data_IF_329528758543
#
_entry.id   IF_329528758543
#
_cell.length_a   1.000
_cell.length_b   1.000
_cell.length_c   1.000
_cell.angle_alpha   90.00
_cell.angle_beta   90.00
_cell.angle_gamma   90.00
#
_symmetry.space_group_name_H-M   'P 1'
#
loop_
_entity.id
_entity.type
_entity.pdbx_description
1 polymer ?
#
# COMPACT_ATOMS: atom_id res chain seq x y z
N UNK A 1 -12.97 21.79 -15.68
CA UNK A 1 -13.16 22.01 -16.81
C UNK A 1 -14.38 21.47 -17.43
N UNK A 2 -15.42 22.16 -17.66
CA UNK A 2 -17.02 21.92 -17.82
C UNK A 2 -16.83 20.84 -19.10
N UNK A 3 -17.31 19.64 -19.43
CA UNK A 3 -18.02 19.12 -20.18
C UNK A 3 -18.91 18.61 -20.42
N UNK A 4 -20.14 18.96 -20.56
CA UNK A 4 -21.79 18.55 -20.59
C UNK A 4 -21.52 16.97 -21.00
N UNK A 5 -22.63 16.27 -20.23
CA UNK A 5 -22.75 14.75 -19.77
C UNK A 5 -24.43 15.00 -20.33
N UNK A 6 -24.65 14.09 -21.16
CA UNK A 6 -26.22 14.11 -21.94
C UNK A 6 -26.55 13.63 -20.74
N UNK A 7 -27.95 14.05 -20.83
CA UNK A 7 -29.12 14.31 -19.68
C UNK A 7 -29.69 12.84 -19.47
N UNK A 8 -29.78 11.68 -19.91
CA UNK A 8 -29.87 10.81 -19.75
C UNK A 8 -28.97 9.38 -18.93
N UNK A 9 -28.00 9.51 -19.01
CA UNK A 9 -26.17 9.08 -18.53
C UNK A 9 -26.62 9.13 -17.02
N UNK A 10 -27.33 10.54 -16.11
CA UNK A 10 -26.81 10.79 -14.99
C UNK A 10 -28.13 9.83 -13.79
N UNK A 11 -29.28 9.22 -14.66
CA UNK A 11 -30.18 8.65 -14.10
C UNK A 11 -29.80 6.94 -13.56
N UNK A 12 -28.81 6.42 -14.42
CA UNK A 12 -28.60 5.16 -14.06
C UNK A 12 -27.51 5.57 -12.86
N UNK A 13 -26.83 6.16 -12.53
CA UNK A 13 -25.88 6.38 -11.84
C UNK A 13 -26.13 6.71 -10.16
N UNK A 14 -27.54 7.07 -9.81
CA UNK A 14 -27.95 7.21 -8.70
C UNK A 14 -27.93 6.67 -7.49
N UNK A 15 -27.55 5.20 -7.89
CA UNK A 15 -27.42 4.16 -6.71
C UNK A 15 -25.86 3.88 -6.48
N UNK A 16 -25.43 5.29 -6.94
CA UNK A 16 -23.80 5.51 -6.28
C UNK A 16 -23.86 6.27 -5.49
N UNK A 17 -25.04 6.72 -5.06
CA UNK A 17 -25.20 7.87 -3.45
C UNK A 17 -26.05 7.42 -2.88
N UNK A 18 -25.70 6.93 -1.15
CA UNK A 18 -27.12 6.57 -0.54
C UNK A 18 -28.05 8.21 -0.14
N UNK A 19 -27.49 9.27 -0.48
CA UNK A 19 -28.30 10.23 -0.46
C UNK A 19 -28.93 10.63 -1.51
N UNK A 20 -28.62 10.05 -3.03
CA UNK A 20 -29.32 10.71 -3.79
C UNK A 20 -30.68 9.83 -3.95
N UNK A 21 -31.68 10.78 -4.94
CA UNK A 21 -32.96 10.25 -4.69
C UNK A 21 -33.35 8.92 -5.98
N UNK A 22 -33.72 7.76 -5.77
CA UNK A 22 -33.85 6.41 -6.45
C UNK A 22 -34.31 7.11 -7.83
N UNK A 23 -35.03 8.09 -8.29
CA UNK A 23 -35.93 8.35 -9.39
C UNK A 23 -34.97 9.87 -9.89
N UNK A 24 -34.42 10.40 -9.14
CA UNK A 24 -33.73 11.69 -9.71
C UNK A 24 -32.35 11.53 -10.05
N UNK A 25 -31.83 12.00 -11.83
CA UNK A 25 -30.42 11.56 -12.35
C UNK A 25 -29.62 12.18 -11.35
N UNK A 26 -28.24 12.30 -11.35
CA UNK A 26 -27.43 12.56 -10.60
C UNK A 26 -26.57 13.92 -11.18
N UNK A 27 -26.99 15.61 -10.70
CA UNK A 27 -26.17 16.75 -11.44
C UNK A 27 -24.46 16.58 -11.10
N UNK A 28 -24.65 17.03 -12.66
CA UNK A 28 -23.24 17.03 -13.07
C UNK A 28 -22.62 18.36 -11.93
N UNK A 29 -21.20 17.85 -12.21
CA UNK A 29 -20.16 17.99 -10.98
C UNK A 29 -20.44 17.68 -9.25
N UNK A 30 -21.47 16.86 -9.04
CA UNK A 30 -21.69 15.87 -7.67
C UNK A 30 -20.36 15.35 -7.51
N UNK A 31 -19.91 15.79 -5.78
CA UNK A 31 -18.81 14.76 -5.76
C UNK A 31 -19.06 13.71 -5.12
N UNK A 32 -18.42 12.37 -5.46
CA UNK A 32 -18.55 11.35 -4.62
C UNK A 32 -17.67 10.84 -3.97
N UNK A 33 -17.80 9.87 -3.60
CA UNK A 33 -16.55 9.33 -2.53
C UNK A 33 -16.60 7.62 -3.15
N UNK A 34 -15.81 7.31 -3.96
CA UNK A 34 -15.97 6.22 -4.29
C UNK A 34 -14.69 5.36 -4.46
N UNK A 35 -14.73 3.87 -3.80
CA UNK A 35 -13.65 3.20 -4.06
C UNK A 35 -12.53 3.23 -5.69
N UNK A 36 -11.46 3.42 -5.37
CA UNK A 36 -10.94 3.34 -5.99
C UNK A 36 -10.61 1.99 -7.68
N UNK A 37 -11.09 1.46 -7.27
CA UNK A 37 -10.85 0.12 -8.34
C UNK A 37 -12.98 0.92 -8.85
N UNK A 38 -13.82 1.28 -8.58
CA UNK A 38 -15.22 1.59 -9.21
C UNK A 38 -14.91 2.71 -9.55
N UNK A 39 -14.27 3.77 -8.99
CA UNK A 39 -14.03 5.32 -9.90
C UNK A 39 -12.89 5.37 -10.87
N UNK A 40 -12.37 3.92 -10.67
CA UNK A 40 -11.34 3.87 -12.03
C UNK A 40 -12.16 3.32 -13.28
N UNK A 41 -12.51 2.59 -13.13
CA UNK A 41 -13.34 1.86 -14.08
C UNK A 41 -14.63 2.83 -14.87
N UNK A 42 -15.30 3.82 -14.20
CA UNK A 42 -16.12 4.73 -14.43
C UNK A 42 -15.24 5.68 -14.97
N UNK A 43 -14.08 6.03 -14.74
CA UNK A 43 -13.22 7.32 -15.03
C UNK A 43 -12.61 6.53 -16.70
N UNK A 44 -12.74 5.13 -16.91
CA UNK A 44 -12.08 4.60 -18.20
C UNK A 44 -13.24 4.67 -19.38
N UNK A 45 -14.31 5.32 -18.71
CA UNK A 45 -15.99 5.30 -19.42
C UNK A 45 -16.26 6.65 -19.98
N UNK A 46 -15.71 7.49 -19.07
CA UNK A 46 -15.64 9.11 -19.21
C UNK A 46 -17.23 9.43 -18.65
N UNK A 47 -17.26 8.68 -17.52
CA UNK A 47 -18.41 8.84 -16.67
C UNK A 47 -18.02 9.94 -15.89
N UNK A 48 -17.02 9.73 -15.07
CA UNK A 48 -16.23 10.57 -14.11
C UNK A 48 -15.04 11.27 -14.03
N UNK A 49 -14.86 12.57 -13.29
CA UNK A 49 -13.81 12.74 -13.42
C UNK A 49 -13.06 12.53 -12.15
N UNK A 50 -11.54 11.65 -12.07
CA UNK A 50 -10.75 11.47 -10.83
C UNK A 50 -10.01 13.33 -10.25
N UNK A 51 -10.30 12.95 -9.26
CA UNK A 51 -9.35 13.82 -8.30
C UNK A 51 -8.54 12.98 -7.77
N UNK A 52 -7.08 14.45 -7.12
CA UNK A 52 -6.51 13.43 -6.08
C UNK A 52 -6.74 13.69 -4.52
N UNK A 53 -6.48 12.90 -4.21
CA UNK A 53 -6.75 12.83 -2.85
C UNK A 53 -5.92 13.80 -2.08
N UNK A 54 -6.14 14.60 -0.80
CA UNK A 54 -5.28 15.35 0.26
C UNK A 54 -3.79 15.18 -0.26
N UNK A 55 -3.40 13.82 0.56
CA UNK A 55 -2.26 13.34 0.72
C UNK A 55 -1.83 13.21 -0.51
N UNK A 56 -1.74 13.62 -1.44
CA UNK A 56 -1.34 14.09 -3.12
C UNK A 56 -1.06 15.24 -3.68
N UNK A 57 -1.86 16.12 -2.52
CA UNK A 57 -1.37 17.62 -2.98
C UNK A 57 -0.07 18.15 -2.81
N UNK A 58 0.24 19.60 -3.19
CA UNK A 58 1.17 19.87 -3.27
C UNK A 58 2.24 20.19 -2.16
N UNK A 59 1.34 19.78 -1.09
CA UNK A 59 1.90 20.66 0.81
C UNK A 59 2.43 18.99 0.75
N UNK A 60 2.09 18.07 0.80
CA UNK A 60 2.93 16.39 1.00
C UNK A 60 3.75 15.98 0.31
N UNK A 61 3.34 16.26 -1.43
CA UNK A 61 4.89 16.15 -2.13
C UNK A 61 5.88 17.10 -1.37
N UNK A 62 6.18 18.38 -1.42
CA UNK A 62 7.39 19.29 -1.22
C UNK A 62 7.39 18.39 0.28
N UNK A 63 6.93 18.35 1.68
CA UNK A 63 7.56 17.26 2.60
C UNK A 63 7.87 16.13 2.20
N UNK A 64 7.66 15.48 1.15
CA UNK A 64 8.30 14.56 0.84
C UNK A 64 9.67 14.38 0.22
N UNK A 65 9.84 15.58 -0.85
CA UNK A 65 10.96 16.01 -1.34
C UNK A 65 12.34 16.28 -0.54
N UNK A 66 11.66 17.49 0.99
CA UNK A 66 12.19 17.78 1.87
C UNK A 66 13.24 16.72 3.06
N UNK A 67 12.29 15.64 2.99
CA UNK A 67 12.79 14.48 3.97
C UNK A 67 11.50 13.54 4.31
N UNK A 68 11.56 12.60 2.98
CA UNK A 68 10.33 11.58 3.03
C UNK A 68 10.49 10.74 4.59
N UNK A 69 11.49 10.65 5.28
CA UNK A 69 11.65 9.52 6.25
C UNK A 69 11.04 9.88 7.46
N UNK A 70 10.91 11.21 7.67
CA UNK A 70 10.28 11.72 8.73
C UNK A 70 8.42 11.55 8.81
N UNK A 71 8.12 10.98 7.31
CA UNK A 71 6.36 10.82 7.24
C UNK A 71 6.12 9.69 7.73
N UNK A 72 4.79 9.92 8.22
CA UNK A 72 4.36 8.99 8.53
C UNK A 72 3.36 8.58 7.45
N UNK A 73 3.63 8.43 6.33
CA UNK A 73 2.91 7.68 5.53
C UNK A 73 1.47 6.43 5.80
N UNK A 74 2.09 5.57 6.96
CA UNK A 74 0.88 4.62 7.29
C UNK A 74 -0.50 5.62 7.82
N UNK A 75 -0.32 6.32 8.67
CA UNK A 75 -1.08 7.41 8.98
C UNK A 75 -2.20 7.77 7.52
N UNK A 76 -1.69 8.36 6.76
CA UNK A 76 -2.69 8.65 5.14
C UNK A 76 -2.82 7.38 4.81
N UNK A 77 -2.18 6.46 4.52
CA UNK A 77 -2.54 5.27 3.64
C UNK A 77 -1.52 4.30 3.65
N UNK A 78 -2.09 2.50 4.15
CA UNK A 78 -1.44 2.24 4.24
C UNK A 78 -0.72 1.25 2.55
N UNK A 79 -1.19 1.75 1.52
CA UNK A 79 -0.95 1.40 0.66
C UNK A 79 -0.55 2.93 -0.58
N UNK A 80 0.08 3.68 0.21
CA UNK A 80 0.56 4.69 -0.38
C UNK A 80 0.77 4.84 -1.70
N UNK A 81 2.46 4.26 -1.61
CA UNK A 81 2.99 3.97 -2.89
C UNK A 81 2.28 3.53 -4.07
N UNK A 82 1.79 2.62 -4.04
CA UNK A 82 0.63 1.15 -4.80
C UNK A 82 -0.76 2.28 -5.38
N UNK A 83 -0.98 2.92 -4.29
CA UNK A 83 -2.50 3.75 -4.84
C UNK A 83 -1.90 5.19 -5.47
N UNK A 84 -0.68 5.68 -5.31
CA UNK A 84 -0.23 7.13 -5.43
C UNK A 84 0.18 6.44 -7.23
N UNK A 85 0.45 5.46 -7.65
CA UNK A 85 1.16 4.62 -8.94
C UNK A 85 0.44 4.69 -9.52
N UNK A 86 -0.73 4.18 -9.49
CA UNK A 86 -2.26 4.24 -9.97
C UNK A 86 -3.38 5.38 -10.32
N UNK A 87 -3.29 6.23 -9.23
CA UNK A 87 -3.64 7.39 -9.46
C UNK A 87 -3.17 8.25 -10.55
N UNK A 88 -1.60 8.38 -10.34
CA UNK A 88 -0.67 9.28 -10.85
C UNK A 88 -0.99 8.68 -12.72
N UNK A 89 -0.88 6.88 -13.31
CA UNK A 89 -0.98 6.54 -14.41
C UNK A 89 -2.41 7.00 -14.62
N UNK A 90 -3.47 7.22 -14.19
CA UNK A 90 -5.17 7.52 -14.63
C UNK A 90 -4.76 9.14 -14.94
N UNK A 91 -4.44 10.00 -13.92
CA UNK A 91 -4.25 11.02 -14.35
C UNK A 91 -3.19 11.40 -15.11
N UNK A 92 -2.10 11.09 -15.93
CA UNK A 92 -1.12 10.98 -16.69
C UNK A 92 -0.01 12.46 -15.86
N UNK A 93 -0.26 12.51 -14.36
CA UNK A 93 0.46 13.20 -13.09
C UNK A 93 2.16 13.10 -13.27
N UNK A 94 2.79 12.79 -14.32
CA UNK A 94 4.25 12.75 -14.41
C UNK A 94 5.58 12.96 -13.06
N UNK A 95 4.52 14.03 -12.26
CA UNK A 95 5.05 14.72 -11.39
C UNK A 95 5.31 13.57 -10.26
N UNK A 96 3.87 13.20 -9.74
CA UNK A 96 3.71 12.35 -8.71
C UNK A 96 4.52 11.34 -9.08
N UNK A 97 4.36 10.36 -10.18
CA UNK A 97 5.03 9.49 -10.19
C UNK A 97 6.91 9.33 -9.65
N UNK A 98 7.54 10.84 -10.17
CA UNK A 98 9.20 11.27 -9.38
C UNK A 98 8.95 11.60 -8.19
N UNK A 99 8.17 11.91 -7.83
CA UNK A 99 8.23 12.49 -6.28
C UNK A 99 7.22 11.20 -5.48
N UNK A 100 6.83 10.57 -6.07
CA UNK A 100 6.82 8.84 -5.25
C UNK A 100 8.46 7.55 -5.78
N UNK A 101 8.77 7.91 -6.59
CA UNK A 101 10.24 7.10 -6.88
C UNK A 101 11.07 7.61 -6.02
N UNK A 102 11.33 9.11 -5.95
CA UNK A 102 12.41 9.64 -5.48
C UNK A 102 12.00 9.53 -3.59
N UNK A 103 11.23 9.73 -3.47
CA UNK A 103 10.62 9.32 -1.70
C UNK A 103 10.68 7.60 -1.41
N UNK A 104 10.45 7.15 -2.29
CA UNK A 104 10.61 6.06 -2.11
C UNK A 104 11.80 5.02 -1.60
N UNK A 105 12.99 5.76 -2.47
CA UNK A 105 14.23 5.52 -3.16
C UNK A 105 14.83 6.07 -1.70
N UNK A 106 14.67 6.93 -1.40
CA UNK A 106 15.19 7.99 -0.25
C UNK A 106 14.76 6.77 1.14
N UNK A 107 13.66 6.86 1.04
CA UNK A 107 13.24 5.85 2.34
C UNK A 107 13.60 4.25 2.13
N UNK A 108 13.90 3.81 1.65
CA UNK A 108 14.35 2.52 0.72
C UNK A 108 15.98 2.40 1.78
N UNK A 109 16.93 3.20 1.46
CA UNK A 109 18.13 2.84 1.87
C UNK A 109 18.18 2.94 3.56
N UNK A 110 17.60 3.48 3.86
CA UNK A 110 17.64 3.73 5.46
C UNK A 110 17.02 2.63 6.14
N UNK A 111 15.56 2.32 5.29
CA UNK A 111 15.56 0.89 5.65
C UNK A 111 15.75 -0.34 5.60
N UNK A 112 16.65 -0.17 4.78
CA UNK A 112 17.53 -1.36 4.35
C UNK A 112 18.84 -1.23 5.08
N UNK A 113 19.50 -0.26 5.68
CA UNK A 113 20.19 -0.41 6.69
C UNK A 113 19.67 -0.42 8.49
N UNK A 114 18.66 -0.18 8.34
CA UNK A 114 17.75 -0.49 9.67
C UNK A 114 17.62 -2.00 9.86
N UNK A 115 16.90 -2.32 8.53
CA UNK A 115 16.45 -3.97 8.28
C UNK A 115 17.93 -5.11 9.03
N UNK A 116 18.75 -4.52 8.13
CA UNK A 116 20.54 -5.37 7.94
C UNK A 116 20.90 -4.86 9.52
N UNK A 117 20.79 -3.63 10.16
CA UNK A 117 21.98 -3.64 11.49
C UNK A 117 21.17 -4.08 12.48
N UNK A 118 19.66 -4.43 12.81
CA UNK A 118 19.03 -4.20 13.81
C UNK A 118 19.23 -5.95 14.28
N UNK A 119 19.97 -6.02 15.15
CA UNK A 119 20.22 -6.70 16.02
C UNK A 119 19.05 -8.16 16.48
N UNK A 120 18.78 -9.14 16.46
CA UNK A 120 17.10 -10.17 16.49
C UNK A 120 17.02 -9.42 18.04
N UNK A 121 17.62 -8.68 18.92
CA UNK A 121 17.15 -8.22 20.04
C UNK A 121 16.41 -6.93 20.29
N UNK A 122 17.02 -6.67 18.80
CA UNK A 122 16.48 -4.44 19.02
C UNK A 122 14.82 -4.86 18.68
N UNK A 123 13.85 -4.07 19.84
CA UNK A 123 12.78 -3.31 19.36
C UNK A 123 12.68 -2.24 18.15
N UNK A 124 12.17 -3.16 17.19
CA UNK A 124 11.70 -2.43 15.96
C UNK A 124 10.44 -2.23 15.58
N UNK A 125 9.20 -1.72 16.62
CA UNK A 125 7.99 -1.84 16.26
C UNK A 125 7.80 -0.07 16.63
N UNK A 126 8.46 0.54 16.80
CA UNK A 126 8.33 1.93 16.58
C UNK A 126 8.40 2.19 15.29
N UNK A 127 9.64 2.30 14.69
CA UNK A 127 9.68 1.78 12.96
C UNK A 127 8.85 1.17 12.11
N UNK A 128 8.61 0.21 11.95
CA UNK A 128 7.54 -0.83 11.73
C UNK A 128 6.37 0.44 11.56
N UNK A 129 6.02 1.08 12.63
CA UNK A 129 4.29 2.13 13.18
C UNK A 129 4.56 2.82 11.55
N UNK A 130 5.92 3.61 11.34
CA UNK A 130 5.75 4.60 9.77
C UNK A 130 5.85 3.83 8.73
N UNK A 131 5.81 3.31 8.11
CA UNK A 131 5.85 1.61 7.09
C UNK A 131 5.01 1.75 6.50
N UNK A 132 4.77 2.26 5.11
CA UNK A 132 3.67 1.52 4.35
C UNK A 132 3.45 0.01 4.03
N UNK A 133 2.67 -0.94 3.59
CA UNK A 133 3.03 -2.04 3.75
C UNK A 133 3.56 -3.15 2.88
N UNK A 134 4.18 -2.11 1.56
CA UNK A 134 5.13 -2.61 0.86
C UNK A 134 6.70 -2.59 1.19
N UNK A 135 6.65 -1.22 2.23
CA UNK A 135 8.06 -1.45 3.40
C UNK A 135 8.49 -2.36 4.38
N UNK A 136 7.20 -2.75 4.70
CA UNK A 136 7.05 -3.44 6.00
C UNK A 136 7.33 -5.10 5.77
N UNK A 137 7.02 -5.28 3.99
CA UNK A 137 6.93 -6.76 3.87
C UNK A 137 8.62 -6.65 3.15
N UNK A 138 9.34 -5.53 2.98
CA UNK A 138 10.67 -4.84 2.62
C UNK A 138 11.65 -5.83 3.72
N UNK A 139 11.25 -4.90 4.78
CA UNK A 139 11.87 -4.65 6.20
C UNK A 139 12.10 -6.27 6.46
N UNK A 140 10.60 -7.05 6.86
CA UNK A 140 10.68 -8.00 7.13
C UNK A 140 11.36 -9.15 6.27
N UNK A 141 11.47 -9.00 5.22
CA UNK A 141 12.06 -10.28 4.58
C UNK A 141 13.81 -9.88 4.73
N UNK A 142 14.24 -8.41 4.57
CA UNK A 142 15.84 -7.98 5.16
C UNK A 142 15.89 -8.87 6.24
N UNK A 143 15.14 -8.15 7.46
CA UNK A 143 15.33 -8.95 8.37
C UNK A 143 15.63 -10.37 8.65
N UNK A 144 14.48 -11.10 7.94
CA UNK A 144 14.77 -12.73 7.71
C UNK A 144 15.73 -13.59 6.63
N UNK A 145 16.41 -12.59 5.83
CA UNK A 145 17.56 -12.78 5.26
C UNK A 145 19.00 -12.55 6.30
N UNK A 146 19.23 -11.88 7.15
CA UNK A 146 20.17 -10.89 8.30
C UNK A 146 20.05 -12.38 9.19
N UNK A 147 19.26 -12.79 9.52
CA UNK A 147 19.08 -13.39 10.67
C UNK A 147 19.48 -14.92 9.99
N UNK A 148 18.97 -15.36 8.65
CA UNK A 148 19.30 -16.88 8.05
C UNK A 148 20.91 -16.62 7.99
N UNK A 149 21.20 -15.56 7.43
CA UNK A 149 22.63 -15.27 7.06
C UNK A 149 23.34 -15.01 8.84
N UNK A 150 23.31 -14.81 9.42
CA UNK A 150 24.23 -15.12 11.39
C UNK A 150 23.78 -16.07 11.60
N UNK A 151 22.97 -16.53 11.64
CA UNK A 151 22.36 -18.04 11.93
C UNK A 151 23.48 -19.24 11.10
N UNK A 152 23.22 -19.11 10.05
CA UNK A 152 24.35 -19.97 8.79
C UNK A 152 25.62 -19.29 9.40
N UNK A 153 26.07 -17.95 9.52
CA UNK A 153 27.69 -17.71 9.73
C UNK A 153 28.08 -18.44 11.15
N UNK A 154 26.69 -18.79 12.42
CA UNK A 154 27.30 -18.72 13.64
C UNK A 154 27.38 -20.65 13.80
N UNK A 155 26.62 -21.27 12.64
CA UNK A 155 26.24 -22.80 12.91
C UNK A 155 27.97 -23.54 12.70
N UNK A 156 28.26 -23.53 14.21
CA UNK A 156 29.64 -24.30 13.49
C UNK A 156 29.47 -25.43 13.75
N UNK A 157 28.21 -26.04 14.52
CA UNK A 157 27.45 -27.54 14.56
C UNK A 157 25.70 -27.11 14.13
N UNK A 158 25.46 -27.07 12.98
CA UNK A 158 24.40 -26.71 12.49
C UNK A 158 23.25 -28.08 13.24
N UNK A 159 22.36 -28.49 13.94
CA UNK A 159 21.59 -29.30 13.94
C UNK A 159 20.29 -29.64 12.61
N UNK A 160 20.79 -30.52 12.12
CA UNK A 160 19.73 -30.80 11.19
C UNK A 160 18.22 -30.31 11.48
N UNK A 161 17.40 -29.79 11.39
CA UNK A 161 16.11 -29.80 11.64
C UNK A 161 15.23 -30.04 10.30
N UNK A 162 14.23 -31.12 11.33
CA UNK A 162 13.12 -31.10 9.77
C UNK A 162 12.44 -29.80 9.64
N UNK A 163 11.95 -30.18 7.96
CA UNK A 163 11.21 -28.95 7.57
C UNK A 163 9.68 -28.59 8.49
N UNK A 164 9.45 -27.26 8.59
CA UNK A 164 8.22 -27.16 8.99
C UNK A 164 7.19 -27.87 8.52
N UNK A 165 6.97 -28.51 7.24
CA UNK A 165 5.94 -29.60 6.59
C UNK A 165 6.25 -30.77 6.95
N UNK A 166 7.55 -31.31 6.98
CA UNK A 166 7.47 -32.77 7.99
C UNK A 166 6.98 -32.54 9.46
N UNK A 167 7.47 -31.47 10.36
CA UNK A 167 6.62 -31.13 11.79
C UNK A 167 5.66 -30.97 11.81
N UNK A 168 4.61 -30.58 11.00
CA UNK A 168 3.17 -30.48 10.65
C UNK A 168 2.41 -31.82 10.58
N UNK A 169 3.50 -32.49 9.45
CA UNK A 169 2.56 -33.64 9.18
C UNK A 169 2.95 -35.01 10.18
N UNK A 170 3.88 -34.89 11.19
CA UNK A 170 3.87 -35.65 11.80
C UNK A 170 2.92 -35.19 13.50
N UNK A 171 2.85 -33.83 13.54
CA UNK A 171 1.70 -33.53 14.16
C UNK A 171 0.53 -33.96 13.74
N UNK A 172 -0.22 -34.05 12.35
CA UNK A 172 -1.43 -34.00 12.37
C UNK A 172 -1.29 -35.75 12.29
N UNK A 173 -0.78 -36.56 12.22
CA UNK A 173 -0.44 -37.79 11.93
C UNK A 173 -0.48 -38.53 13.74
N UNK A 174 -0.40 -38.20 14.66
CA UNK A 174 0.04 -37.86 16.25
C UNK A 174 -1.70 -37.97 16.74
N UNK A 175 -2.10 -36.46 16.27
CA UNK A 175 -3.80 -36.44 16.44
C UNK A 175 -4.79 -37.24 16.11
N UNK A 176 -4.00 -38.07 14.89
CA UNK A 176 -5.24 -39.24 14.07
C UNK A 176 -5.50 -40.40 14.69
N UNK A 177 -4.26 -40.95 15.65
CA UNK A 177 -4.11 -41.97 16.39
C UNK A 177 -5.33 -42.21 17.69
N UNK A 178 -5.60 -41.48 17.61
CA UNK A 178 -6.41 -41.36 19.19
C UNK A 178 -8.42 -41.65 18.56
N UNK A 179 -8.49 -42.22 18.25
CA UNK A 179 -9.72 -42.26 17.43
C UNK A 179 -9.81 -43.90 17.55
#
# INVERSE_FOLDING_TARGET
MVAGLDHDAGSELAWLDAAAHPNRPLEAGHVLRLPLWCAGKLHDYGHVTLALPEMFSDGPRRDMDADASHLNLRECCDWYFETGRELAGRLNDESLLETLSRGFVARFHKLLGAALSASSRVDTTAQKAKLTRVERALFDAGQHAKRSADAWRLARNAKLEASKFAARRRKRKAGAGDI
#
